data_IF_922135845872
#
_entry.id   IF_922135845872
#
_cell.length_a   1.000
_cell.length_b   1.000
_cell.length_c   1.000
_cell.angle_alpha   90.00
_cell.angle_beta   90.00
_cell.angle_gamma   90.00
#
_symmetry.space_group_name_H-M   'P 1'
#
loop_
_entity.id
_entity.type
_entity.pdbx_description
1 polymer ?
#
# COMPACT_ATOMS: atom_id res chain seq x y z
N UNK A 1 -29.12 -37.88 -34.29
CA UNK A 1 -28.78 -36.17 -34.22
C UNK A 1 -30.08 -35.52 -33.76
N UNK A 2 -31.33 -35.52 -34.04
CA UNK A 2 -32.46 -35.12 -33.97
C UNK A 2 -32.47 -34.67 -31.96
N UNK A 3 -32.19 -36.24 -31.03
CA UNK A 3 -32.44 -36.11 -29.65
C UNK A 3 -31.19 -35.63 -29.15
N UNK A 4 -30.37 -35.11 -29.33
CA UNK A 4 -29.27 -34.39 -28.81
C UNK A 4 -29.41 -32.84 -28.66
N UNK A 5 -29.83 -32.50 -30.20
CA UNK A 5 -30.67 -30.97 -30.00
C UNK A 5 -31.60 -30.33 -29.18
N UNK A 6 -32.80 -31.56 -29.12
CA UNK A 6 -33.22 -31.22 -28.02
C UNK A 6 -33.37 -31.10 -26.32
N UNK A 7 -32.30 -31.94 -26.26
CA UNK A 7 -31.36 -31.89 -25.05
C UNK A 7 -30.88 -30.37 -24.61
N UNK A 8 -30.02 -30.24 -25.55
CA UNK A 8 -29.30 -28.74 -25.61
C UNK A 8 -30.31 -27.26 -25.41
N UNK A 9 -31.72 -27.71 -26.19
CA UNK A 9 -32.22 -26.54 -26.62
C UNK A 9 -33.06 -26.49 -24.48
N UNK A 10 -33.48 -27.72 -24.55
CA UNK A 10 -34.08 -28.20 -23.09
C UNK A 10 -32.84 -27.18 -21.44
N UNK A 11 -31.60 -27.61 -21.70
CA UNK A 11 -30.72 -26.81 -20.91
C UNK A 11 -30.54 -25.71 -20.62
N UNK A 12 -30.20 -25.19 -21.89
CA UNK A 12 -30.49 -23.66 -22.41
C UNK A 12 -31.74 -22.86 -21.68
N UNK A 13 -32.60 -23.60 -21.71
CA UNK A 13 -33.92 -22.83 -21.38
C UNK A 13 -34.15 -23.08 -19.93
N UNK A 14 -33.39 -24.19 -19.18
CA UNK A 14 -33.17 -24.01 -17.54
C UNK A 14 -32.81 -23.57 -16.99
N UNK A 15 -31.03 -22.94 -17.98
CA UNK A 15 -30.31 -22.23 -17.10
C UNK A 15 -30.70 -21.26 -17.37
N UNK A 16 -31.47 -20.09 -18.60
CA UNK A 16 -32.17 -19.24 -18.79
C UNK A 16 -32.89 -18.92 -17.69
N UNK A 17 -33.75 -20.02 -17.36
CA UNK A 17 -34.79 -19.64 -16.17
C UNK A 17 -34.55 -19.46 -14.97
N UNK A 18 -33.32 -20.40 -14.51
CA UNK A 18 -32.75 -20.33 -13.50
C UNK A 18 -32.10 -18.37 -13.63
N UNK A 19 -31.33 -18.00 -14.61
CA UNK A 19 -30.45 -16.90 -14.15
C UNK A 19 -32.01 -16.24 -14.07
N UNK A 20 -33.09 -15.67 -14.50
CA UNK A 20 -34.24 -14.94 -14.19
C UNK A 20 -35.17 -15.04 -13.14
N UNK A 21 -34.97 -16.57 -12.72
CA UNK A 21 -35.16 -16.74 -11.14
C UNK A 21 -34.39 -15.76 -10.29
N UNK A 22 -33.06 -16.22 -10.41
CA UNK A 22 -31.97 -14.99 -9.46
C UNK A 22 -32.56 -14.15 -9.61
N UNK A 23 -32.13 -13.22 -10.34
CA UNK A 23 -32.24 -12.32 -11.10
C UNK A 23 -33.68 -11.49 -10.35
N UNK A 24 -34.82 -11.98 -10.90
CA UNK A 24 -36.36 -11.94 -10.27
C UNK A 24 -35.70 -11.99 -8.13
N UNK A 25 -35.64 -12.90 -7.88
CA UNK A 25 -35.49 -12.94 -6.60
C UNK A 25 -34.33 -11.59 -5.63
N UNK A 26 -32.85 -11.30 -6.70
CA UNK A 26 -32.25 -10.26 -6.25
C UNK A 26 -33.11 -8.84 -6.40
N UNK A 27 -34.06 -8.68 -7.33
CA UNK A 27 -34.92 -7.37 -7.16
C UNK A 27 -36.00 -7.08 -6.49
N UNK A 28 -36.55 -8.69 -6.33
CA UNK A 28 -37.44 -9.05 -4.91
C UNK A 28 -37.07 -8.41 -3.60
N UNK A 29 -35.47 -8.96 -3.15
CA UNK A 29 -34.84 -8.23 -2.42
C UNK A 29 -34.47 -7.04 -1.95
N UNK A 30 -34.17 -5.98 -3.31
CA UNK A 30 -34.20 -4.94 -3.42
C UNK A 30 -35.16 -4.24 -3.18
N UNK A 31 -36.24 -4.89 -3.86
CA UNK A 31 -37.54 -4.20 -3.52
C UNK A 31 -38.14 -4.09 -2.57
N UNK A 32 -38.22 -5.12 -1.47
CA UNK A 32 -38.40 -5.54 -0.04
C UNK A 32 -37.67 -4.20 0.58
N UNK A 33 -36.49 -4.21 0.62
CA UNK A 33 -35.70 -3.03 1.51
C UNK A 33 -36.15 -1.81 0.50
N UNK A 34 -36.40 -1.49 -0.29
CA UNK A 34 -36.94 -0.23 -0.71
C UNK A 34 -38.47 0.10 -0.29
N UNK A 35 -39.21 -0.58 0.10
CA UNK A 35 -40.26 -0.65 0.49
C UNK A 35 -40.33 -0.55 2.27
N UNK A 36 -39.01 -0.48 3.25
CA UNK A 36 -39.78 -0.22 4.24
C UNK A 36 -38.57 1.37 4.24
N UNK A 37 -39.52 2.18 3.82
CA UNK A 37 -39.21 3.42 3.37
C UNK A 37 -38.84 4.09 4.62
N UNK A 38 -39.04 3.66 5.91
CA UNK A 38 -38.01 4.81 6.98
C UNK A 38 -36.37 4.40 7.64
N UNK A 39 -35.75 3.57 6.85
CA UNK A 39 -34.50 3.12 7.70
C UNK A 39 -33.27 3.84 7.02
N UNK A 40 -33.33 5.01 6.51
CA UNK A 40 -32.34 5.60 5.93
C UNK A 40 -31.43 6.50 6.65
N UNK A 41 -29.84 5.97 6.32
CA UNK A 41 -28.79 7.05 7.00
C UNK A 41 -29.13 8.28 6.39
N UNK A 42 -28.48 9.66 6.83
CA UNK A 42 -28.47 10.66 6.15
C UNK A 42 -27.90 10.77 4.92
N UNK A 43 -28.03 11.00 3.30
CA UNK A 43 -27.87 10.99 2.61
C UNK A 43 -26.79 12.36 2.35
N UNK A 44 -25.61 11.58 1.62
CA UNK A 44 -24.30 12.90 0.95
C UNK A 44 -23.94 12.24 0.11
N UNK A 45 -23.22 13.25 -0.63
CA UNK A 45 -22.46 12.93 -2.33
C UNK A 45 -21.19 12.51 -1.89
N UNK A 46 -20.36 11.61 -2.00
CA UNK A 46 -19.19 11.16 -1.93
C UNK A 46 -18.19 13.02 -2.57
N UNK A 47 -18.25 13.30 -2.88
CA UNK A 47 -17.85 14.35 -3.97
C UNK A 47 -18.43 15.55 -3.17
N UNK A 48 -19.20 16.25 -2.46
CA UNK A 48 -19.50 17.25 -1.58
C UNK A 48 -18.37 16.71 -0.01
N UNK A 49 -17.76 15.87 0.11
CA UNK A 49 -16.89 15.77 1.39
C UNK A 49 -15.71 16.57 0.97
N UNK A 50 -15.16 17.33 1.66
CA UNK A 50 -14.47 17.76 2.11
C UNK A 50 -12.80 17.34 2.79
N UNK A 51 -13.44 17.10 4.17
CA UNK A 51 -12.90 16.79 5.64
C UNK A 51 -13.55 15.21 5.72
N UNK A 52 -12.65 14.10 6.39
CA UNK A 52 -12.86 13.02 6.77
C UNK A 52 -11.99 12.86 8.37
N UNK A 53 -13.13 12.55 9.19
CA UNK A 53 -12.16 12.62 10.37
C UNK A 53 -13.11 11.51 11.25
N UNK A 54 -11.47 10.46 11.02
CA UNK A 54 -11.78 9.37 11.90
C UNK A 54 -10.91 9.15 13.28
N UNK A 55 -11.60 8.85 14.50
CA UNK A 55 -11.16 8.88 15.58
C UNK A 55 -11.45 7.71 16.61
N UNK A 56 -10.57 7.40 17.44
CA UNK A 56 -10.61 5.93 18.32
C UNK A 56 -9.59 6.43 19.25
N UNK A 57 -10.01 6.15 20.64
CA UNK A 57 -9.26 6.51 22.15
C UNK A 57 -8.32 7.86 21.62
N UNK A 58 -7.16 8.05 21.63
CA UNK A 58 -6.35 8.80 21.22
C UNK A 58 -5.86 9.30 19.84
N UNK A 59 -5.74 7.83 19.35
CA UNK A 59 -5.46 8.20 17.83
C UNK A 59 -6.77 8.88 17.06
N UNK A 60 -6.31 9.43 15.83
CA UNK A 60 -6.86 10.32 15.17
C UNK A 60 -6.40 10.53 13.59
N UNK A 61 -7.18 9.67 12.48
CA UNK A 61 -6.65 10.17 11.35
C UNK A 61 -7.72 11.69 10.65
N UNK A 62 -7.09 12.74 9.80
CA UNK A 62 -7.94 14.02 9.59
C UNK A 62 -7.54 14.08 7.84
N UNK A 63 -8.57 13.37 7.17
CA UNK A 63 -8.27 13.55 6.05
C UNK A 63 -8.73 14.86 4.83
N UNK A 64 -8.19 15.41 3.89
CA UNK A 64 -8.57 16.98 3.79
C UNK A 64 -8.56 16.79 2.28
N UNK A 65 -9.29 17.09 1.58
CA UNK A 65 -9.35 16.97 0.04
C UNK A 65 -9.14 18.39 -0.59
N UNK A 66 -7.87 18.46 -1.04
CA UNK A 66 -6.96 19.64 -1.58
C UNK A 66 -7.53 19.44 -3.52
N UNK A 67 -8.04 21.07 -3.33
CA UNK A 67 -8.92 20.99 -4.56
C UNK A 67 -7.87 21.63 -5.68
N UNK A 68 -7.16 22.07 -5.33
CA UNK A 68 -5.84 22.43 -6.53
C UNK A 68 -5.18 21.18 -6.99
N UNK A 69 -5.12 20.26 -6.43
CA UNK A 69 -4.73 18.97 -6.75
C UNK A 69 -5.30 17.74 -7.56
N UNK A 70 -6.98 17.95 -6.78
CA UNK A 70 -7.83 16.73 -6.62
C UNK A 70 -6.93 15.24 -6.09
N UNK A 71 -6.65 15.54 -4.95
CA UNK A 71 -6.43 14.44 -3.64
C UNK A 71 -6.40 15.09 -2.54
N UNK A 72 -6.76 13.63 -1.76
CA UNK A 72 -6.84 13.64 -0.42
C UNK A 72 -5.19 13.64 0.37
N UNK A 73 -5.75 14.60 1.55
CA UNK A 73 -3.85 14.72 2.26
C UNK A 73 -4.03 14.31 3.98
N UNK A 74 -3.35 13.71 4.08
CA UNK A 74 -3.04 13.36 5.70
C UNK A 74 -2.70 14.06 6.75
N UNK A 75 -3.23 15.04 7.63
CA UNK A 75 -2.54 16.23 7.93
C UNK A 75 -1.82 15.77 9.24
N UNK A 76 -2.23 14.78 9.58
CA UNK A 76 -1.02 13.92 10.92
C UNK A 76 0.01 13.24 10.32
N UNK A 77 0.05 13.46 8.90
CA UNK A 77 1.14 13.28 7.94
C UNK A 77 2.04 14.25 7.31
N UNK A 78 2.08 15.59 7.91
CA UNK A 78 2.36 16.75 6.90
C UNK A 78 1.64 17.40 5.66
N UNK A 79 0.67 16.48 5.78
CA UNK A 79 -0.13 16.57 4.07
C UNK A 79 0.45 15.85 3.07
N UNK A 80 0.64 14.71 3.88
CA UNK A 80 1.12 13.53 2.72
C UNK A 80 -0.33 12.81 1.55
N UNK A 81 -0.06 12.69 0.57
CA UNK A 81 -0.92 12.12 -0.35
C UNK A 81 -1.59 11.32 0.38
N UNK A 82 -3.00 10.75 0.56
CA UNK A 82 -3.46 10.01 1.36
C UNK A 82 -3.84 9.01 -0.34
N UNK A 83 -4.13 7.51 0.03
CA UNK A 83 -4.30 6.56 -0.88
C UNK A 83 -6.08 6.58 -1.05
N UNK A 84 -5.67 7.56 -2.45
CA UNK A 84 -7.35 7.72 -3.14
C UNK A 84 -8.29 6.85 -3.16
N UNK A 85 -8.25 5.71 -3.39
CA UNK A 85 -9.06 4.23 -3.80
C UNK A 85 -9.20 3.87 -2.38
N UNK A 86 -8.50 4.09 -1.51
CA UNK A 86 -9.02 3.63 -0.28
C UNK A 86 -10.29 4.14 0.53
N UNK A 87 -10.13 5.76 0.15
CA UNK A 87 -10.28 7.27 1.11
C UNK A 87 -12.32 6.89 0.12
N UNK A 88 -11.71 6.46 -1.97
CA UNK A 88 -13.10 6.63 -2.53
C UNK A 88 -13.97 5.59 -1.93
N UNK A 89 -13.27 4.39 -1.65
CA UNK A 89 -14.23 2.89 -1.00
C UNK A 89 -15.09 3.22 0.21
N UNK A 90 -14.28 3.77 1.19
CA UNK A 90 -14.89 4.27 2.29
C UNK A 90 -15.92 5.35 2.08
N UNK A 91 -16.34 6.20 0.82
CA UNK A 91 -17.12 7.28 1.09
C UNK A 91 -18.27 6.64 -0.03
N UNK A 92 -17.80 6.11 -0.54
CA UNK A 92 -18.91 4.89 -1.16
C UNK A 92 -19.42 4.47 -0.91
N UNK A 93 -18.67 3.47 0.31
CA UNK A 93 -19.17 2.56 1.10
C UNK A 93 -20.48 3.14 1.89
N UNK A 94 -19.65 3.98 2.39
CA UNK A 94 -20.20 4.42 3.55
C UNK A 94 -21.86 5.62 2.88
N UNK A 95 -22.37 6.26 1.81
CA UNK A 95 -23.14 6.66 0.92
C UNK A 95 -24.48 5.56 0.40
N UNK A 96 -23.77 4.59 0.18
CA UNK A 96 -24.38 2.99 -0.21
C UNK A 96 -24.67 2.22 1.21
N UNK A 97 -24.21 2.54 2.26
CA UNK A 97 -24.93 1.39 3.71
C UNK A 97 -26.22 1.57 3.71
N UNK A 98 -26.91 0.60 3.64
CA UNK A 98 -28.08 -0.09 4.02
C UNK A 98 -28.17 -0.37 5.20
N UNK A 99 -29.13 0.21 5.81
CA UNK A 99 -29.42 -0.97 7.43
C UNK A 99 -29.80 -1.67 6.82
N UNK A 100 -29.61 -2.54 7.76
CA UNK A 100 -30.45 -4.45 7.71
C UNK A 100 -31.43 -4.36 8.88
N UNK A 101 -31.15 -3.89 9.92
CA UNK A 101 -32.57 -3.69 11.28
C UNK A 101 -32.07 -2.54 12.13
N UNK A 102 -32.80 -1.52 12.52
CA UNK A 102 -33.02 -0.54 13.16
C UNK A 102 -32.91 -1.64 14.69
N UNK A 103 -32.23 -0.80 15.88
CA UNK A 103 -32.07 -1.99 17.21
C UNK A 103 -32.51 -0.70 18.22
N UNK A 104 -33.76 -0.89 19.07
CA UNK A 104 -34.10 -0.32 20.33
C UNK A 104 -33.11 -0.47 21.18
N UNK A 105 -32.66 0.99 21.55
CA UNK A 105 -31.15 0.99 22.27
C UNK A 105 -32.00 1.76 23.26
N UNK A 106 -31.77 1.37 24.86
CA UNK A 106 -32.51 1.92 25.67
C UNK A 106 -31.61 2.73 26.52
N UNK A 107 -30.34 2.50 26.76
CA UNK A 107 -28.82 3.30 27.79
C UNK A 107 -28.04 3.04 27.18
N UNK A 108 -26.72 3.44 28.08
CA UNK A 108 -25.67 3.29 27.97
C UNK A 108 -25.00 2.07 27.97
N UNK A 109 -25.71 0.95 28.81
CA UNK A 109 -24.87 -0.64 29.07
C UNK A 109 -25.21 -1.44 27.28
N UNK A 110 -26.54 -0.50 26.55
CA UNK A 110 -26.84 -1.16 25.48
C UNK A 110 -25.96 -0.59 24.40
N UNK A 111 -25.06 0.38 24.60
CA UNK A 111 -24.06 1.24 23.68
C UNK A 111 -22.59 1.01 24.22
N UNK A 112 -22.33 0.41 25.43
CA UNK A 112 -21.77 -0.51 25.63
C UNK A 112 -21.47 -1.94 25.17
N UNK A 113 -22.53 -2.62 25.30
CA UNK A 113 -22.62 -4.25 24.67
C UNK A 113 -22.13 -4.21 23.14
N UNK A 114 -22.57 -3.17 22.56
CA UNK A 114 -22.42 -3.01 20.86
C UNK A 114 -20.83 -2.19 20.32
N UNK A 115 -20.34 -1.88 21.58
CA UNK A 115 -18.83 -0.79 21.50
C UNK A 115 -19.51 0.79 20.99
N UNK A 116 -20.64 0.80 21.04
CA UNK A 116 -20.74 2.39 20.04
C UNK A 116 -20.83 3.74 21.39
N UNK A 117 -20.26 3.55 22.66
CA UNK A 117 -19.97 4.79 23.53
C UNK A 117 -19.13 6.00 22.70
N UNK A 118 -19.56 7.10 23.20
CA UNK A 118 -19.19 7.76 22.31
C UNK A 118 -18.34 8.74 23.13
N UNK A 119 -17.14 9.17 22.57
CA UNK A 119 -15.68 10.44 23.22
C UNK A 119 -16.76 11.05 24.60
N UNK A 120 -17.51 11.44 23.69
CA UNK A 120 -18.83 12.61 24.65
C UNK A 120 -19.20 11.62 26.38
N UNK A 121 -19.92 11.07 25.73
CA UNK A 121 -20.15 10.21 27.11
C UNK A 121 -18.98 9.11 28.04
N UNK A 122 -18.20 8.82 27.02
CA UNK A 122 -16.79 8.33 28.19
C UNK A 122 -16.44 9.72 29.22
N UNK A 123 -15.91 11.38 28.62
CA UNK A 123 -15.70 12.40 28.87
C UNK A 123 -16.70 12.84 29.84
N UNK A 124 -17.70 12.61 29.99
CA UNK A 124 -18.97 12.95 30.71
C UNK A 124 -18.32 12.92 32.69
N UNK A 125 -18.75 13.80 33.27
CA UNK A 125 -18.49 13.88 34.79
C UNK A 125 -18.87 12.69 35.33
N UNK A 126 -18.36 11.44 36.32
CA UNK A 126 -19.37 10.55 36.93
C UNK A 126 -18.91 9.11 36.14
N UNK A 127 -18.66 9.16 34.92
CA UNK A 127 -18.76 8.57 33.58
C UNK A 127 -17.97 7.19 34.13
N UNK A 128 -18.42 5.59 34.19
CA UNK A 128 -17.70 4.68 35.27
C UNK A 128 -16.45 4.56 33.96
N UNK A 129 -15.45 4.22 34.29
CA UNK A 129 -13.95 4.13 34.02
C UNK A 129 -14.24 2.98 32.91
N UNK A 130 -14.81 2.10 32.65
CA UNK A 130 -15.22 0.83 32.17
C UNK A 130 -15.70 0.68 30.43
N UNK A 131 -16.11 2.11 30.42
CA UNK A 131 -16.88 2.54 29.27
C UNK A 131 -15.61 2.76 28.04
N UNK A 132 -14.55 3.15 28.29
CA UNK A 132 -13.14 3.57 27.57
C UNK A 132 -12.84 1.88 26.76
N UNK A 133 -13.46 0.90 26.98
CA UNK A 133 -13.37 -0.15 26.53
C UNK A 133 -14.41 -0.79 25.10
N UNK A 134 -16.02 -0.16 25.16
CA UNK A 134 -16.40 -0.18 24.43
C UNK A 134 -16.79 1.11 23.56
N UNK A 135 -15.29 2.02 23.61
CA UNK A 135 -15.91 3.12 22.45
C UNK A 135 -15.50 2.48 21.20
N UNK A 136 -16.43 3.28 19.93
CA UNK A 136 -16.58 2.98 18.90
C UNK A 136 -15.87 3.27 18.02
N UNK A 137 -15.40 3.05 16.92
CA UNK A 137 -14.59 4.68 16.00
C UNK A 137 -15.37 5.48 15.42
N UNK A 138 -15.27 6.70 15.43
CA UNK A 138 -15.91 7.69 14.94
C UNK A 138 -15.59 8.28 13.96
N UNK A 139 -16.58 8.14 13.03
CA UNK A 139 -16.11 8.77 11.46
C UNK A 139 -17.11 9.89 11.31
N UNK A 140 -16.36 11.38 11.11
CA UNK A 140 -17.17 12.45 10.89
C UNK A 140 -16.85 12.88 9.33
N UNK A 141 -17.56 13.26 8.61
CA UNK A 141 -17.67 13.87 7.38
C UNK A 141 -18.24 14.81 6.79
N UNK A 142 -17.70 15.77 6.47
CA UNK A 142 -17.43 17.61 6.73
C UNK A 142 -17.29 18.00 4.94
N UNK A 143 -18.36 18.77 4.94
CA UNK A 143 -18.49 19.10 3.49
C UNK A 143 -17.66 20.71 3.53
N UNK A 144 -17.97 21.41 2.32
CA UNK A 144 -17.43 22.84 2.21
C UNK A 144 -17.63 23.87 3.34
N UNK A 145 -16.85 24.51 4.03
CA UNK A 145 -16.88 25.24 5.15
C UNK A 145 -17.60 24.62 6.94
N UNK A 146 -16.78 23.35 6.51
CA UNK A 146 -16.97 22.63 7.90
C UNK A 146 -18.26 22.07 8.31
N UNK A 147 -19.73 22.15 7.45
CA UNK A 147 -20.92 21.84 7.57
C UNK A 147 -20.30 20.37 7.60
N UNK A 148 -21.01 19.77 8.85
CA UNK A 148 -21.25 18.04 9.41
C UNK A 148 -22.13 17.26 8.12
N UNK A 149 -22.12 16.69 7.36
CA UNK A 149 -22.74 15.65 6.02
C UNK A 149 -23.23 14.38 6.79
N UNK A 150 -22.13 13.84 7.86
CA UNK A 150 -22.29 12.70 7.74
C UNK A 150 -21.14 12.72 9.84
N UNK A 151 -22.64 11.86 10.61
CA UNK A 151 -21.29 11.59 12.15
C UNK A 151 -21.86 9.91 12.50
N UNK A 152 -21.46 8.86 11.94
CA UNK A 152 -21.41 8.14 12.26
C UNK A 152 -20.42 7.07 12.92
N UNK A 153 -21.11 6.33 14.17
CA UNK A 153 -19.66 5.59 15.18
C UNK A 153 -19.83 3.80 14.29
N UNK A 154 -18.69 3.26 14.22
CA UNK A 154 -18.83 2.06 13.84
C UNK A 154 -18.44 1.14 15.40
N UNK A 155 -19.47 0.17 15.73
CA UNK A 155 -19.09 -0.31 17.17
C UNK A 155 -18.30 -1.84 16.21
N UNK A 156 -18.74 -2.85 17.66
CA UNK A 156 -18.46 -4.12 16.68
C UNK A 156 -18.81 -5.11 15.76
N UNK A 157 -17.83 -5.34 15.12
CA UNK A 157 -18.85 -6.53 14.28
C UNK A 157 -20.29 -7.43 14.62
N UNK A 158 -20.35 -7.95 13.34
CA UNK A 158 -21.68 -8.60 13.74
C UNK A 158 -21.40 -9.95 13.20
N UNK A 159 -21.87 -11.17 13.65
CA UNK A 159 -21.45 -12.93 13.61
C UNK A 159 -22.10 -13.59 12.78
N UNK A 160 -22.07 -13.55 11.85
CA UNK A 160 -22.94 -14.51 11.32
C UNK A 160 -22.11 -16.36 11.70
N UNK A 161 -22.73 -16.85 12.55
CA UNK A 161 -22.37 -18.62 12.94
C UNK A 161 -22.48 -19.22 11.59
N UNK A 162 -21.90 -18.52 10.24
CA UNK A 162 -21.86 -19.84 8.75
C UNK A 162 -21.62 -21.20 8.73
N UNK A 163 -22.96 -21.66 8.77
CA UNK A 163 -22.80 -23.38 8.66
C UNK A 163 -21.72 -23.73 7.27
N UNK A 164 -21.39 -23.23 6.97
CA UNK A 164 -20.23 -23.21 5.84
C UNK A 164 -18.87 -24.57 6.69
N UNK A 165 -19.22 -25.42 6.75
CA UNK A 165 -17.82 -25.98 7.04
C UNK A 165 -17.23 -26.40 5.39
N UNK A 166 -15.90 -25.70 5.56
CA UNK A 166 -14.70 -26.01 4.76
C UNK A 166 -14.07 -26.92 5.32
N UNK A 167 -14.30 -28.28 5.47
CA UNK A 167 -13.82 -29.14 6.53
C UNK A 167 -14.48 -29.02 7.97
N UNK A 168 -13.41 -29.38 8.82
CA UNK A 168 -13.87 -29.53 10.43
C UNK A 168 -13.91 -28.42 11.03
N UNK A 169 -13.37 -27.33 10.05
CA UNK A 169 -12.83 -25.54 10.74
C UNK A 169 -14.40 -24.89 10.60
N UNK A 170 -15.18 -24.47 11.38
CA UNK A 170 -16.08 -23.26 11.43
C UNK A 170 -15.53 -22.18 11.25
N UNK A 171 -15.54 -21.82 9.95
CA UNK A 171 -15.15 -20.40 9.80
C UNK A 171 -15.99 -19.39 10.42
N UNK A 172 -15.53 -18.39 11.02
CA UNK A 172 -15.94 -17.56 11.80
C UNK A 172 -15.64 -16.06 10.96
N UNK A 173 -16.82 -15.55 10.32
CA UNK A 173 -16.53 -14.01 9.72
C UNK A 173 -17.58 -13.14 9.93
N UNK A 174 -17.33 -12.06 9.78
CA UNK A 174 -18.32 -10.97 9.76
C UNK A 174 -19.25 -11.00 8.72
N UNK A 175 -20.81 -10.56 8.99
CA UNK A 175 -21.77 -10.20 7.92
C UNK A 175 -22.55 -9.27 7.86
N UNK A 176 -21.78 -8.42 8.67
CA UNK A 176 -22.23 -7.19 9.45
C UNK A 176 -21.19 -6.39 10.38
N UNK A 177 -21.72 -4.85 10.80
CA UNK A 177 -21.56 -4.20 11.84
C UNK A 177 -22.99 -3.18 12.47
N UNK A 178 -22.29 -3.39 13.45
CA UNK A 178 -23.57 -2.31 14.23
C UNK A 178 -22.85 -1.17 14.35
N UNK A 179 -23.95 0.16 13.98
CA UNK A 179 -23.39 1.58 13.62
C UNK A 179 -24.56 2.21 14.21
N UNK A 180 -23.82 3.55 14.87
CA UNK A 180 -24.69 4.71 15.77
C UNK A 180 -24.22 6.02 14.79
N UNK A 181 -26.00 5.94 13.81
CA UNK A 181 -25.80 7.63 13.58
C UNK A 181 -26.31 8.88 14.31
N UNK A 182 -25.79 10.00 14.18
CA UNK A 182 -26.68 10.86 14.20
C UNK A 182 -26.99 11.91 13.36
N UNK A 183 -28.35 12.93 13.72
CA UNK A 183 -29.27 13.03 12.64
C UNK A 183 -29.35 14.80 13.43
N UNK A 184 -29.70 15.61 12.60
CA UNK A 184 -29.38 16.90 12.63
C UNK A 184 -29.83 17.83 14.13
N UNK A 185 -30.92 16.97 14.05
CA UNK A 185 -31.80 17.00 15.31
C UNK A 185 -31.16 16.73 16.86
N UNK A 186 -30.22 16.52 16.80
CA UNK A 186 -28.88 16.01 17.94
C UNK A 186 -29.91 14.12 18.23
N UNK A 187 -31.05 13.42 17.34
CA UNK A 187 -31.11 12.52 18.15
C UNK A 187 -29.95 11.21 17.36
N UNK A 188 -29.67 10.09 18.07
CA UNK A 188 -29.05 8.80 17.43
C UNK A 188 -30.04 7.61 17.16
N UNK A 189 -29.63 7.52 16.38
CA UNK A 189 -30.07 5.37 15.91
C UNK A 189 -29.32 4.97 15.84
N UNK A 190 -29.64 3.67 15.92
CA UNK A 190 -28.36 2.46 16.18
C UNK A 190 -29.01 1.31 15.09
N UNK A 191 -27.93 1.25 14.13
CA UNK A 191 -28.53 -0.04 12.97
C UNK A 191 -27.17 -0.96 12.53
N UNK A 192 -28.09 -2.36 12.56
CA UNK A 192 -26.93 -3.18 12.12
C UNK A 192 -26.67 -3.27 10.55
N UNK A 193 -25.46 -3.04 9.76
CA UNK A 193 -25.48 -2.97 8.35
C UNK A 193 -24.74 -3.76 7.95
N UNK A 194 -25.21 -4.18 6.81
CA UNK A 194 -24.07 -5.09 6.42
C UNK A 194 -22.87 -5.25 5.17
N UNK A 195 -22.40 -4.08 5.85
CA UNK A 195 -20.86 -3.55 5.21
C UNK A 195 -19.87 -3.48 7.02
N UNK A 196 -18.65 -3.71 6.87
CA UNK A 196 -17.97 -3.92 7.64
C UNK A 196 -17.12 -3.08 7.98
N UNK A 197 -16.62 -2.46 7.21
CA UNK A 197 -15.60 -0.91 7.04
C UNK A 197 -13.96 -1.41 7.91
N UNK A 198 -13.47 -2.84 7.50
CA UNK A 198 -12.55 -2.89 8.22
C UNK A 198 -11.07 -1.98 8.18
N UNK A 199 -11.43 -1.36 6.91
CA UNK A 199 -10.28 -0.27 6.65
C UNK A 199 -10.60 0.97 7.19
N UNK A 200 -12.01 1.61 7.72
CA UNK A 200 -12.29 2.83 8.53
C UNK A 200 -11.05 2.46 9.94
N UNK A 201 -9.71 2.90 9.87
CA UNK A 201 -8.92 2.95 10.95
C UNK A 201 -8.56 4.44 11.21
N UNK A 202 -8.32 4.36 12.40
CA UNK A 202 -8.00 5.72 12.71
C UNK A 202 -6.46 6.17 12.90
N UNK A 203 -5.79 5.21 12.66
CA UNK A 203 -4.00 5.26 12.48
C UNK A 203 -4.05 5.93 10.88
N UNK A 204 -2.78 7.23 10.93
CA UNK A 204 -2.92 8.25 9.88
C UNK A 204 -1.88 7.40 8.80
N UNK A 205 -1.29 6.56 9.48
CA UNK A 205 -0.49 5.84 8.28
C UNK A 205 -1.03 4.62 7.09
N UNK A 206 -1.78 4.23 7.61
CA UNK A 206 -2.99 3.19 7.12
C UNK A 206 -3.25 4.22 6.07
N UNK A 207 -3.57 5.26 6.02
CA UNK A 207 -3.72 6.06 4.81
C UNK A 207 -3.37 6.64 3.67
N UNK A 208 -1.70 6.86 4.12
CA UNK A 208 -1.02 7.05 3.22
C UNK A 208 -0.23 6.20 1.94
N UNK A 209 -0.34 7.11 1.21
CA UNK A 209 0.11 6.58 -0.72
C UNK A 209 1.40 6.17 -0.34
N UNK A 210 1.22 4.32 -0.54
CA UNK A 210 2.28 3.55 -0.75
C UNK A 210 3.62 4.37 -1.61
N UNK A 211 4.32 4.36 -1.28
CA UNK A 211 5.80 5.03 -2.10
C UNK A 211 5.93 3.34 -2.87
N UNK A 212 6.26 3.07 -3.69
CA UNK A 212 6.90 2.22 -5.06
C UNK A 212 7.31 3.26 -6.52
N UNK A 213 8.01 2.56 -6.93
CA UNK A 213 8.23 2.62 -8.25
C UNK A 213 7.21 2.66 -9.64
N UNK A 214 6.73 2.74 -10.23
CA UNK A 214 6.50 2.43 -11.56
C UNK A 214 6.73 1.20 -12.27
N UNK A 215 6.47 0.14 -12.53
CA UNK A 215 7.28 -1.12 -13.32
C UNK A 215 8.15 -0.44 -14.38
N UNK A 216 9.56 -0.62 -13.96
CA UNK A 216 10.76 0.32 -14.72
C UNK A 216 10.43 -0.70 -16.15
N UNK A 217 10.63 -0.19 -17.07
CA UNK A 217 10.49 -0.55 -18.43
C UNK A 217 11.67 0.07 -19.20
N UNK A 218 12.78 -0.99 -19.97
CA UNK A 218 14.04 -0.51 -20.17
C UNK A 218 14.71 0.39 -19.15
N UNK A 219 15.07 -0.16 -18.34
CA UNK A 219 16.43 0.57 -17.75
C UNK A 219 18.10 0.95 -18.60
N UNK A 220 18.00 2.12 -18.86
CA UNK A 220 19.41 2.82 -19.06
C UNK A 220 20.65 2.37 -18.51
N UNK A 221 20.61 2.64 -16.94
CA UNK A 221 21.42 2.50 -16.14
C UNK A 221 20.85 2.42 -14.53
N UNK A 222 21.62 1.81 -14.11
CA UNK A 222 21.30 1.55 -12.18
C UNK A 222 22.87 1.80 -11.79
N UNK A 223 23.05 2.39 -10.75
CA UNK A 223 24.22 2.37 -9.66
C UNK A 223 23.58 2.57 -7.84
N UNK A 224 24.96 2.08 -7.68
CA UNK A 224 24.69 2.24 -5.72
C UNK A 224 25.99 2.85 -5.61
N UNK A 225 25.52 3.59 -4.54
CA UNK A 225 27.03 4.58 -3.88
C UNK A 225 26.85 4.67 -2.42
N UNK A 226 27.91 4.44 -1.93
CA UNK A 226 28.05 4.76 -0.58
C UNK A 226 29.03 5.83 -0.08
N UNK A 227 28.82 6.60 0.84
CA UNK A 227 29.19 7.57 1.53
C UNK A 227 30.28 6.81 2.78
N UNK A 228 31.06 7.08 3.17
CA UNK A 228 31.99 6.54 4.29
C UNK A 228 31.74 7.90 5.27
N UNK A 229 31.58 7.45 6.84
CA UNK A 229 31.18 8.70 7.42
C UNK A 229 32.77 9.32 7.41
N UNK A 230 32.56 10.65 7.31
CA UNK A 230 33.81 11.65 7.33
C UNK A 230 34.62 11.77 5.77
N UNK A 231 33.73 10.92 4.67
CA UNK A 231 34.49 11.55 3.57
C UNK A 231 33.44 12.49 2.69
N UNK A 232 34.36 13.42 2.11
CA UNK A 232 33.36 14.28 1.46
C UNK A 232 32.81 14.20 0.18
N UNK A 233 33.40 12.67 -0.45
CA UNK A 233 32.59 12.28 -1.83
C UNK A 233 32.18 10.58 -1.56
N UNK A 234 31.34 10.23 -2.52
CA UNK A 234 30.66 8.61 -2.16
C UNK A 234 31.18 8.06 -3.30
N UNK A 235 31.24 6.58 -2.63
CA UNK A 235 32.43 5.78 -3.53
C UNK A 235 31.26 5.11 -4.12
N UNK A 236 31.51 4.41 -5.50
CA UNK A 236 30.70 3.57 -6.19
C UNK A 236 30.81 2.06 -5.81
N UNK A 237 29.87 1.39 -5.52
CA UNK A 237 29.69 -0.12 -4.58
C UNK A 237 29.52 -0.90 -6.19
N UNK A 238 28.24 -0.28 -6.82
CA UNK A 238 28.15 -1.18 -7.93
C UNK A 238 27.35 0.04 -9.20
N UNK A 239 27.70 -0.08 -10.66
CA UNK A 239 27.01 0.57 -11.32
C UNK A 239 26.85 -0.70 -12.52
N UNK A 240 25.82 -0.82 -13.14
CA UNK A 240 25.46 -1.40 -14.72
C UNK A 240 24.95 -0.37 -15.71
N UNK A 241 24.83 -0.61 -17.13
CA UNK A 241 24.88 0.48 -18.28
C UNK A 241 24.73 -0.65 -18.98
N UNK A 242 23.19 0.16 -20.11
CA UNK A 242 23.22 -0.28 -21.20
C UNK A 242 24.21 0.44 -22.20
N UNK A 243 25.18 -0.84 -22.35
CA UNK A 243 26.13 -0.21 -23.71
C UNK A 243 25.10 -0.45 -25.11
N UNK A 244 25.74 -0.31 -26.18
CA UNK A 244 24.67 -0.30 -27.60
C UNK A 244 23.95 -1.48 -27.71
N UNK A 245 24.15 -2.35 -27.51
CA UNK A 245 23.48 -3.76 -27.76
C UNK A 245 22.58 -4.86 -26.31
N UNK A 246 23.29 -4.34 -25.04
CA UNK A 246 23.28 -5.19 -23.58
C UNK A 246 23.97 -4.49 -22.38
N UNK A 247 23.00 -5.22 -21.65
CA UNK A 247 23.46 -4.68 -20.30
C UNK A 247 24.90 -4.85 -20.00
N UNK A 248 25.70 -4.18 -19.11
CA UNK A 248 26.84 -4.52 -18.70
C UNK A 248 27.31 -4.28 -17.33
N UNK A 249 27.59 -4.96 -16.39
CA UNK A 249 28.24 -4.93 -14.90
C UNK A 249 29.66 -4.03 -15.34
N UNK A 250 29.21 -2.88 -14.84
CA UNK A 250 30.79 -1.92 -15.49
C UNK A 250 31.42 -1.57 -13.73
N UNK A 251 30.64 -2.23 -12.89
CA UNK A 251 32.01 -1.79 -11.55
C UNK A 251 30.67 -2.81 -10.69
N UNK A 252 31.55 -3.61 -10.05
CA UNK A 252 32.67 -4.30 -9.90
C UNK A 252 32.97 -4.93 -11.25
N UNK A 253 34.22 -5.31 -11.89
CA UNK A 253 34.35 -6.34 -12.70
C UNK A 253 33.84 -7.83 -12.53
N UNK A 254 32.90 -7.79 -13.34
CA UNK A 254 32.16 -9.37 -13.62
C UNK A 254 31.44 -9.60 -14.40
N UNK A 255 30.46 -10.91 -14.54
CA UNK A 255 29.35 -10.97 -15.58
C UNK A 255 27.89 -10.65 -14.69
N UNK A 256 27.22 -9.74 -15.11
CA UNK A 256 25.55 -9.21 -14.94
C UNK A 256 24.99 -10.27 -14.15
N UNK A 257 24.40 -10.91 -13.61
CA UNK A 257 23.29 -11.33 -13.17
C UNK A 257 22.30 -10.39 -13.58
N UNK A 258 21.00 -10.87 -14.28
CA UNK A 258 19.72 -10.07 -14.74
C UNK A 258 19.34 -10.77 -14.17
N UNK A 259 18.92 -11.54 -13.12
CA UNK A 259 18.00 -12.29 -12.19
C UNK A 259 18.23 -11.36 -10.84
N UNK A 260 19.32 -11.01 -10.56
CA UNK A 260 19.89 -10.25 -9.71
C UNK A 260 19.35 -8.57 -9.52
N UNK A 261 19.40 -8.20 -10.70
CA UNK A 261 19.27 -7.05 -11.25
C UNK A 261 17.74 -6.86 -11.50
N UNK A 262 16.98 -7.94 -11.43
CA UNK A 262 15.22 -7.70 -12.05
C UNK A 262 15.26 -8.07 -10.50
N UNK A 263 15.44 -9.06 -9.54
CA UNK A 263 14.87 -8.80 -8.15
C UNK A 263 14.72 -7.08 -7.89
N UNK A 264 15.78 -6.59 -7.66
CA UNK A 264 16.10 -4.93 -7.42
C UNK A 264 14.96 -4.05 -7.90
N UNK A 265 14.40 -4.46 -9.43
CA UNK A 265 13.41 -3.55 -9.96
C UNK A 265 12.23 -4.24 -9.28
N UNK A 266 11.59 -5.40 -9.04
CA UNK A 266 10.80 -5.93 -8.70
C UNK A 266 10.15 -5.46 -7.06
N UNK A 267 11.58 -5.44 -6.48
CA UNK A 267 11.52 -4.72 -4.95
C UNK A 267 10.87 -3.30 -5.25
N UNK A 268 10.95 -2.23 -5.97
CA UNK A 268 10.99 -0.96 -6.20
C UNK A 268 9.67 -0.31 -6.88
N UNK A 269 9.65 -2.23 -7.46
CA UNK A 269 7.87 -1.83 -7.79
C UNK A 269 6.95 -2.47 -6.76
N UNK A 270 7.05 -2.92 -5.94
CA UNK A 270 5.95 -3.11 -4.89
C UNK A 270 6.55 -2.25 -3.78
N UNK A 271 5.37 -1.97 -2.83
CA UNK A 271 5.11 -0.87 -1.81
C UNK A 271 6.22 -1.12 -1.08
N UNK A 272 7.02 -0.12 -1.10
CA UNK A 272 8.02 -0.16 -0.11
C UNK A 272 8.39 0.74 1.33
N UNK A 273 7.70 1.87 1.21
CA UNK A 273 7.55 2.53 2.44
C UNK A 273 6.29 2.28 3.45
N UNK A 274 6.70 2.49 4.38
CA UNK A 274 5.85 2.16 6.10
C UNK A 274 5.35 3.31 6.48
N UNK A 275 5.66 4.13 6.58
CA UNK A 275 5.48 5.45 7.14
C UNK A 275 5.78 6.54 6.19
N UNK A 276 5.82 7.87 6.77
CA UNK A 276 6.39 9.42 6.56
C UNK A 276 6.70 9.89 8.40
N UNK A 277 8.09 9.92 7.67
CA UNK A 277 8.96 10.64 8.87
C UNK A 277 7.88 12.56 9.18
N UNK A 278 7.45 12.54 9.56
CA UNK A 278 7.07 13.94 10.35
C UNK A 278 8.04 14.35 11.18
N UNK A 279 8.47 16.09 10.07
CA UNK A 279 9.74 17.04 10.61
C UNK A 279 10.88 16.33 10.80
N UNK A 280 11.41 15.51 9.56
CA UNK A 280 12.67 15.05 9.62
C UNK A 280 13.73 15.80 9.56
N UNK A 281 14.83 15.97 10.67
CA UNK A 281 15.82 16.73 11.10
C UNK A 281 16.71 17.09 9.33
N UNK A 282 16.83 18.35 9.20
CA UNK A 282 17.50 18.98 7.97
C UNK A 282 18.92 18.40 7.56
N UNK A 283 19.55 18.00 8.90
CA UNK A 283 20.56 17.04 8.79
C UNK A 283 21.01 15.55 8.46
N UNK A 284 19.50 15.13 8.27
CA UNK A 284 19.67 13.42 8.11
C UNK A 284 21.09 12.89 7.01
N UNK A 285 21.83 12.12 7.49
CA UNK A 285 23.14 11.70 6.99
C UNK A 285 22.42 10.45 5.71
N UNK A 286 21.96 11.08 4.41
CA UNK A 286 21.92 10.18 3.09
C UNK A 286 23.39 9.75 2.84
N UNK A 287 23.31 8.57 3.24
CA UNK A 287 24.41 8.08 3.19
C UNK A 287 24.95 6.96 1.98
N UNK A 288 23.97 6.26 1.59
CA UNK A 288 23.65 5.33 0.58
C UNK A 288 22.65 5.75 -0.48
N UNK A 289 22.97 6.01 -1.67
CA UNK A 289 21.93 6.33 -2.77
C UNK A 289 21.93 5.01 -3.74
N UNK A 290 20.59 4.60 -4.04
CA UNK A 290 20.44 4.26 -5.24
C UNK A 290 19.50 4.86 -6.25
N UNK A 291 20.82 5.06 -7.95
CA UNK A 291 19.82 5.76 -8.89
C UNK A 291 20.36 4.94 -10.43
N UNK A 292 18.71 5.51 -10.74
CA UNK A 292 18.46 4.76 -12.06
C UNK A 292 17.75 5.71 -12.60
N UNK A 293 18.09 5.25 -13.88
CA UNK A 293 17.24 6.35 -15.33
C UNK A 293 17.13 4.98 -16.41
N UNK A 294 15.69 5.36 -16.79
CA UNK A 294 14.88 4.31 -17.66
C UNK A 294 15.08 5.60 -19.10
N UNK A 295 14.13 4.41 -19.79
CA UNK A 295 14.40 4.27 -21.69
C UNK A 295 13.23 5.51 -21.92
N UNK A 296 12.11 5.34 -20.43
CA UNK A 296 10.66 5.91 -21.07
C UNK A 296 11.04 7.24 -20.42
N UNK A 297 11.98 8.24 -19.44
CA UNK A 297 12.41 9.68 -19.47
C UNK A 297 12.37 9.71 -18.12
N UNK A 298 12.42 8.72 -17.60
CA UNK A 298 11.99 8.98 -15.64
C UNK A 298 13.31 8.75 -14.80
N UNK A 299 13.95 9.53 -14.29
CA UNK A 299 15.42 8.96 -13.17
C UNK A 299 14.99 9.19 -11.82
N UNK A 300 15.21 8.12 -11.08
CA UNK A 300 14.83 7.97 -9.81
C UNK A 300 16.55 8.02 -8.87
N UNK A 301 16.26 8.88 -8.22
CA UNK A 301 17.51 8.77 -6.72
C UNK A 301 16.91 8.53 -5.59
N UNK A 302 16.67 7.35 -5.12
CA UNK A 302 16.68 6.89 -3.25
C UNK A 302 17.64 6.99 -2.73
N UNK A 303 17.25 7.88 -1.94
CA UNK A 303 18.50 8.20 -0.61
C UNK A 303 18.40 7.35 0.59
N UNK A 304 19.33 6.80 1.34
CA UNK A 304 19.01 5.93 2.58
C UNK A 304 19.95 6.87 3.72
N UNK A 305 19.29 7.33 4.89
CA UNK A 305 20.01 7.64 6.51
C UNK A 305 19.35 6.38 6.86
N UNK A 306 20.53 6.49 7.94
CA UNK A 306 20.35 5.28 9.58
C UNK A 306 19.71 6.38 10.31
N UNK A 307 18.02 5.42 10.64
CA UNK A 307 17.70 6.93 11.98
C UNK A 307 17.70 6.17 13.20
N UNK A 308 18.21 6.22 13.95
CA UNK A 308 17.80 6.46 15.25
C UNK A 308 16.57 6.36 16.61
N UNK A 309 15.95 5.61 16.42
CA UNK A 309 14.79 6.24 17.48
C UNK A 309 13.38 7.52 16.78
N UNK A 310 13.42 7.29 15.40
CA UNK A 310 11.84 8.07 14.57
C UNK A 310 11.00 7.17 14.73
N UNK A 311 11.14 5.57 15.02
CA UNK A 311 9.96 4.58 15.15
C UNK A 311 9.54 4.85 16.14
N UNK A 312 7.98 4.53 16.17
CA UNK A 312 7.40 3.89 17.30
C UNK A 312 8.05 2.79 18.13
N UNK A 313 8.30 2.02 17.32
CA UNK A 313 8.92 0.84 17.34
C UNK A 313 10.67 0.92 17.50
N UNK A 314 10.85 0.70 18.76
CA UNK A 314 12.42 0.88 18.93
C UNK A 314 13.20 -0.04 18.48
N UNK A 315 12.83 -1.66 18.16
CA UNK A 315 13.04 -2.63 17.73
C UNK A 315 13.11 -2.75 16.05
N UNK A 316 12.44 -2.10 15.51
CA UNK A 316 12.25 -1.89 14.18
C UNK A 316 13.37 -1.22 13.34
N UNK A 317 14.19 -2.10 12.61
CA UNK A 317 15.13 -1.48 11.57
C UNK A 317 14.59 -1.26 10.52
N UNK A 318 14.36 -0.15 10.55
CA UNK A 318 14.03 0.61 9.92
C UNK A 318 14.82 2.07 8.92
N UNK A 319 14.68 2.36 8.02
CA UNK A 319 15.83 3.55 7.46
C UNK A 319 14.50 4.62 7.14
N UNK A 320 15.21 5.62 7.08
CA UNK A 320 14.70 6.79 6.31
C UNK A 320 15.19 6.76 5.04
N UNK A 321 14.17 7.56 4.19
CA UNK A 321 14.20 7.36 2.79
C UNK A 321 13.72 8.32 1.38
N UNK A 322 14.56 8.77 1.12
CA UNK A 322 13.96 10.49 0.24
C UNK A 322 14.37 9.62 -0.76
N UNK A 323 12.96 9.90 -1.86
CA UNK A 323 13.09 9.32 -3.40
C UNK A 323 12.80 10.18 -3.78
N UNK A 324 13.62 10.67 -5.01
CA UNK A 324 13.55 12.12 -5.57
C UNK A 324 13.15 11.54 -7.26
N UNK A 325 12.01 12.30 -8.16
CA UNK A 325 11.05 11.86 -9.25
C UNK A 325 12.11 12.97 -10.25
N UNK A 326 12.52 12.00 -11.30
CA UNK A 326 12.64 13.51 -12.41
C UNK A 326 12.47 13.08 -13.89
N UNK A 327 11.84 13.83 -14.46
CA UNK A 327 10.95 13.04 -15.69
C UNK A 327 11.46 14.26 -16.94
N UNK A 328 12.25 13.64 -18.05
CA UNK A 328 12.34 14.68 -18.90
C UNK A 328 11.62 13.69 -20.34
N UNK A 329 11.12 14.51 -20.85
CA UNK A 329 10.30 14.02 -22.05
C UNK A 329 11.06 13.94 -23.32
N UNK A 330 12.27 14.61 -23.41
CA UNK A 330 12.69 14.31 -24.76
C UNK A 330 14.12 13.34 -24.88
N UNK A 331 14.07 12.61 -23.46
CA UNK A 331 14.90 11.11 -23.20
C UNK A 331 13.70 9.99 -23.36
N UNK A 332 12.88 10.48 -23.65
CA UNK A 332 11.75 8.99 -24.28
C UNK A 332 11.99 8.77 -25.19
N UNK A 333 12.20 7.17 -24.84
CA UNK A 333 12.38 6.39 -26.41
C UNK A 333 10.91 5.84 -27.08
N UNK A 334 11.72 6.35 -28.10
CA UNK A 334 10.33 5.65 -29.02
C UNK A 334 10.52 3.83 -29.17
N UNK A 335 9.49 3.43 -29.47
CA UNK A 335 9.59 1.72 -29.45
C UNK A 335 9.63 1.53 -30.98
N UNK A 336 9.93 0.50 -31.26
CA UNK A 336 10.21 -0.08 -32.48
C UNK A 336 8.76 -0.19 -33.04
N UNK A 337 8.69 0.87 -34.57
CA UNK A 337 7.65 0.84 -35.24
C UNK A 337 6.20 1.64 -34.53
N UNK A 338 6.53 2.47 -33.50
CA UNK A 338 5.57 3.10 -32.90
C UNK A 338 5.19 4.19 -33.79
N UNK A 339 3.97 4.45 -34.29
CA UNK A 339 3.40 5.76 -34.87
C UNK A 339 3.52 6.99 -34.10
N UNK A 340 3.53 8.07 -34.72
CA UNK A 340 3.91 9.20 -34.11
C UNK A 340 2.85 9.99 -33.21
N UNK A 341 1.49 9.50 -33.51
CA UNK A 341 0.66 9.84 -32.38
C UNK A 341 0.64 8.88 -30.96
N UNK A 342 0.99 7.45 -31.54
CA UNK A 342 0.88 6.67 -30.50
C UNK A 342 1.91 7.26 -29.53
N UNK A 343 3.35 7.46 -29.98
CA UNK A 343 4.34 8.05 -29.20
C UNK A 343 4.15 9.05 -28.80
N UNK A 344 3.60 10.18 -29.48
CA UNK A 344 2.80 11.41 -28.34
C UNK A 344 2.05 11.33 -27.81
N UNK A 345 0.72 10.56 -27.98
CA UNK A 345 -0.21 10.22 -26.66
C UNK A 345 0.36 8.96 -25.28
N UNK A 346 2.05 8.42 -25.72
CA UNK A 346 2.65 7.71 -24.82
C UNK A 346 3.32 8.98 -23.60
N UNK A 347 3.94 9.67 -24.32
CA UNK A 347 4.76 10.90 -24.15
C UNK A 347 3.67 11.89 -22.88
N UNK A 348 2.85 12.38 -23.38
CA UNK A 348 1.46 13.06 -22.42
C UNK A 348 0.81 11.86 -21.53
N UNK A 349 0.74 10.59 -21.54
CA UNK A 349 0.64 9.77 -20.44
C UNK A 349 1.82 9.71 -19.52
N UNK A 350 2.97 9.62 -19.82
CA UNK A 350 4.04 9.87 -18.82
C UNK A 350 4.38 10.94 -18.21
N UNK A 351 4.12 11.81 -18.82
CA UNK A 351 4.29 13.24 -18.00
C UNK A 351 3.29 13.35 -17.13
N UNK A 352 1.86 12.96 -17.17
CA UNK A 352 0.84 12.93 -16.17
C UNK A 352 1.50 12.02 -14.95
N UNK A 353 1.95 10.82 -15.15
CA UNK A 353 2.59 9.65 -14.80
C UNK A 353 3.70 10.17 -13.25
N UNK A 354 4.47 11.36 -14.10
CA UNK A 354 5.59 11.91 -13.55
C UNK A 354 5.16 13.05 -12.83
N UNK A 355 4.04 13.54 -12.93
CA UNK A 355 3.53 15.03 -11.91
C UNK A 355 2.53 14.28 -10.69
N UNK A 356 2.29 12.79 -10.88
CA UNK A 356 1.44 11.90 -9.55
C UNK A 356 2.70 11.44 -8.57
N UNK A 357 3.79 10.99 -9.43
CA UNK A 357 4.82 10.34 -8.87
C UNK A 357 5.99 11.45 -7.71
N UNK A 358 5.93 12.86 -8.86
CA UNK A 358 6.72 13.75 -8.48
C UNK A 358 5.95 14.93 -6.83
N UNK A 359 4.72 14.61 -7.25
CA UNK A 359 3.86 14.85 -5.98
C UNK A 359 3.93 14.14 -4.97
N UNK A 360 3.98 12.53 -5.16
CA UNK A 360 3.76 11.91 -3.73
C UNK A 360 4.89 11.68 -3.19
N UNK A 361 6.43 11.92 -3.90
CA UNK A 361 7.43 11.47 -3.17
C UNK A 361 8.28 12.49 -3.06
N UNK A 362 8.50 13.81 -4.02
CA UNK A 362 9.63 15.11 -3.84
C UNK A 362 9.18 15.19 -2.76
N UNK A 363 10.23 15.73 -1.71
CA UNK A 363 10.42 16.74 -0.76
C UNK A 363 9.95 16.08 0.48
N UNK A 364 10.00 14.64 0.57
CA UNK A 364 9.45 14.06 1.38
C UNK A 364 9.81 12.66 2.38
N UNK A 365 10.42 12.43 3.37
CA UNK A 365 11.41 11.85 4.26
C UNK A 365 10.36 10.27 4.45
N UNK A 366 11.08 9.10 3.97
CA UNK A 366 10.06 8.17 3.98
C UNK A 366 10.53 7.00 4.82
N UNK A 367 9.88 6.28 5.59
CA UNK A 367 10.15 5.27 6.58
C UNK A 367 10.36 3.94 5.49
N UNK A 368 11.34 3.25 5.75
CA UNK A 368 11.70 1.99 4.36
C UNK A 368 11.97 0.75 5.13
N UNK A 369 11.20 0.32 4.39
CA UNK A 369 11.74 -1.48 4.94
C UNK A 369 13.51 -2.02 4.86
N UNK A 370 13.55 -2.66 5.48
CA UNK A 370 15.12 -2.62 6.10
C UNK A 370 15.57 -3.63 5.16
N UNK A 371 15.29 -4.55 4.36
CA UNK A 371 15.64 -5.22 3.59
C UNK A 371 15.77 -4.57 2.15
N UNK A 372 14.98 -3.96 2.03
CA UNK A 372 15.46 -2.75 0.44
C UNK A 372 16.78 -2.52 0.44
N UNK A 373 17.29 -1.95 1.01
CA UNK A 373 18.55 -1.00 1.41
C UNK A 373 20.13 -2.41 1.52
N UNK A 374 19.48 -3.31 2.09
CA UNK A 374 20.60 -4.54 1.91
C UNK A 374 20.18 -5.21 0.49
N UNK A 375 19.33 -5.15 -0.35
CA UNK A 375 18.99 -5.80 -1.12
C UNK A 375 19.39 -5.25 -2.52
N UNK A 376 19.60 -3.78 -2.36
CA UNK A 376 19.99 -2.67 -3.68
C UNK A 376 21.07 -2.62 -3.41
N UNK A 377 22.18 -2.79 -1.82
CA UNK A 377 23.73 -2.41 -1.75
C UNK A 377 24.31 -3.84 -2.64
N UNK A 378 23.95 -5.02 -2.91
CA UNK A 378 24.24 -5.80 -3.15
C UNK A 378 24.56 -5.76 -4.71
N UNK A 379 25.56 -6.26 -5.25
CA UNK A 379 26.12 -5.49 -6.46
C UNK A 379 25.76 -6.74 -7.52
N UNK A 380 25.10 -6.45 -8.38
CA UNK A 380 23.51 -7.58 -9.36
C UNK A 380 24.92 -8.32 -10.34
N UNK A 381 25.69 -9.20 -9.51
CA UNK A 381 27.09 -9.92 -10.58
C UNK A 381 26.94 -11.13 -10.07
N UNK A 382 27.33 -12.57 -10.77
CA UNK A 382 27.26 -13.95 -10.61
C UNK A 382 28.06 -13.89 -10.37
N UNK A 383 28.09 -14.64 -9.07
CA UNK A 383 28.98 -15.18 -8.20
C UNK A 383 29.52 -16.58 -8.70
N UNK A 384 30.73 -16.59 -9.38
CA UNK A 384 31.55 -17.40 -9.94
C UNK A 384 31.21 -18.43 -9.36
N UNK A 385 31.56 -19.57 -9.42
CA UNK A 385 31.75 -20.48 -7.95
C UNK A 385 33.36 -20.24 -7.93
N UNK A 386 33.81 -20.31 -6.70
CA UNK A 386 35.05 -20.36 -6.07
C UNK A 386 35.97 -21.34 -7.00
N UNK A 387 36.58 -21.48 -8.24
CA UNK A 387 37.29 -22.77 -8.41
C UNK A 387 38.33 -22.57 -7.68
N UNK A 388 37.91 -24.02 -7.31
CA UNK A 388 39.05 -24.43 -6.31
C UNK A 388 40.22 -24.35 -6.34
N UNK A 389 40.95 -23.51 -5.75
CA UNK A 389 42.33 -22.45 -5.57
C UNK A 389 43.09 -24.06 -6.03
N UNK A 390 43.57 -24.00 -7.99
CA UNK A 390 44.33 -25.70 -7.78
C UNK A 390 45.89 -25.78 -6.50
N UNK A 391 45.39 -26.80 -5.97
CA UNK A 391 46.48 -27.48 -4.73
C UNK A 391 47.48 -27.28 -6.04
N UNK A 392 48.95 -26.31 -5.09
CA UNK A 392 50.16 -26.52 -6.12
C UNK A 392 50.68 -27.86 -5.76
N UNK A 393 50.58 -28.62 -7.47
CA UNK A 393 51.31 -29.30 -7.39
C UNK A 393 52.99 -29.80 -6.74
N UNK A 394 52.80 -30.61 -6.20
CA UNK A 394 54.06 -30.97 -5.25
C UNK A 394 54.49 -31.71 -6.21
N UNK A 395 55.38 -31.59 -7.54
CA UNK A 395 56.41 -32.20 -7.86
C UNK A 395 57.50 -32.65 -7.31
N UNK A 396 57.29 -33.77 -7.03
CA UNK A 396 58.11 -34.84 -5.91
C UNK A 396 59.57 -34.90 -6.87
N UNK A 397 60.73 -34.28 -6.70
CA UNK A 397 61.57 -34.20 -7.09
C UNK A 397 62.28 -35.63 -6.66
N UNK A 398 62.51 -36.52 -7.16
CA UNK A 398 62.68 -37.78 -6.52
C UNK A 398 64.67 -37.94 -7.07
N UNK A 399 65.58 -37.37 -5.98
CA UNK A 399 66.65 -37.37 -5.87
C UNK A 399 66.95 -38.76 -5.58
N UNK A 400 67.54 -39.07 -6.83
CA UNK A 400 68.57 -40.46 -7.11
C UNK A 400 70.22 -40.04 -5.73
N UNK A 401 70.50 -40.34 -5.31
CA UNK A 401 71.77 -40.77 -4.86
C UNK A 401 72.24 -41.57 -4.73
N UNK A 402 73.56 -41.82 -5.45
CA UNK A 402 74.72 -43.06 -5.83
C UNK A 402 74.97 -43.25 -4.51
N UNK A 403 75.34 -44.71 -4.53
CA UNK A 403 76.63 -44.94 -3.39
C UNK A 403 77.87 -44.82 -3.38
N UNK A 404 78.38 -44.41 -2.46
CA UNK A 404 79.89 -44.77 -2.57
C UNK A 404 80.15 -45.37 -1.43
N UNK A 405 81.17 -46.31 -1.42
CA UNK A 405 81.96 -47.36 -0.50
C UNK A 405 83.11 -46.76 -0.09
N UNK A 406 83.42 -46.74 1.79
CA UNK A 406 84.84 -46.87 2.39
C UNK A 406 85.01 -47.26 3.81
N UNK A 407 85.26 -48.08 4.12
CA UNK A 407 86.25 -48.95 4.87
C UNK A 407 87.16 -47.71 5.77
N UNK A 408 86.53 -47.63 6.86
CA UNK A 408 87.59 -48.51 7.67
C UNK A 408 86.72 -49.07 9.27
#
# INVERSE_FOLDING_TARGET
>A
MKKRRVVIILFLVLVTALAVVSELRLRREASSEAASGQLALPAFLPEDVRTLEISWRTQKSTLNFMKDGGYWAVKERAGAQAASAQVADLLEGLSKAAPLKELEVSGIEDYKELNLVSPEEIAAPGAPSDLKNSEGILAVLKGENGAELLRIMLGRGHTRLAADRIGNLAVQGYDGRYIRVWYPDNTSRVFLISRVFEKCVPNPRQWIEQLYLSKPENPVYARFQRKRPGAETSSIVWFVNSGKDKFQLVFPQGELDMEALSQKYSALAAPFSVDLVNNPPDDLPFNDMFQTVMGDGFAYLLEFAKVQAVAEDPDADVYAGRLTVTFDPENVRRLIGEPDDAFEHRKRQLASRAEYEKRTANGRVFLLKTGLLELLAQPPARTLPKTAAARPSTTSATSASSAEKKEE
#
